data_IF_736649696721
#
_entry.id   IF_736649696721
#
_cell.length_a   1.000
_cell.length_b   1.000
_cell.length_c   1.000
_cell.angle_alpha   90.00
_cell.angle_beta   90.00
_cell.angle_gamma   90.00
#
_symmetry.space_group_name_H-M   'P 1'
#
loop_
_entity.id
_entity.type
_entity.pdbx_description
1 polymer ?
#
# COMPACT_ATOMS: atom_id res chain seq x y z
N UNK A 1 6.85 18.34 27.34
CA UNK A 1 7.30 16.75 27.09
C UNK A 1 6.80 16.71 25.57
N UNK A 2 8.21 16.21 24.62
CA UNK A 2 7.76 15.69 23.70
C UNK A 2 7.56 14.69 23.19
N UNK A 3 6.12 14.24 22.91
CA UNK A 3 5.67 12.75 22.75
C UNK A 3 6.54 12.16 21.57
N UNK A 4 7.45 11.05 21.30
CA UNK A 4 7.40 10.61 20.18
C UNK A 4 5.95 10.04 19.47
N UNK A 5 5.61 10.53 17.92
CA UNK A 5 4.40 9.84 18.01
C UNK A 5 4.78 8.80 16.93
N UNK A 6 4.34 7.74 16.98
CA UNK A 6 4.73 6.47 16.04
C UNK A 6 3.84 6.84 14.43
N UNK A 7 4.64 6.76 13.27
CA UNK A 7 3.63 7.05 12.17
C UNK A 7 2.28 6.67 12.07
N UNK A 8 1.61 7.36 12.27
CA UNK A 8 0.56 7.20 11.41
C UNK A 8 -0.26 8.06 10.73
N UNK A 9 -0.70 6.98 9.49
CA UNK A 9 -1.45 7.60 8.37
C UNK A 9 -2.81 7.15 8.63
N UNK A 10 -3.38 8.25 7.63
CA UNK A 10 -4.93 8.08 7.28
C UNK A 10 -5.43 7.63 6.30
N UNK A 11 -6.35 6.61 6.62
CA UNK A 11 -6.51 5.49 5.46
C UNK A 11 -7.48 5.94 4.28
N UNK A 12 -7.00 6.14 3.27
CA UNK A 12 -7.43 6.84 2.15
C UNK A 12 -8.51 6.32 1.55
N UNK A 13 -9.40 6.70 0.91
CA UNK A 13 -10.77 6.55 0.82
C UNK A 13 -10.82 6.77 -1.03
N UNK A 14 -10.78 5.39 -1.51
CA UNK A 14 -10.82 4.78 -2.67
C UNK A 14 -12.17 5.18 -3.25
N UNK A 15 -12.43 6.26 -3.97
CA UNK A 15 -13.42 7.03 -4.58
C UNK A 15 -13.49 6.95 -6.28
N UNK A 16 -13.72 6.06 -6.79
CA UNK A 16 -13.46 5.75 -8.28
C UNK A 16 -14.88 5.30 -8.83
N UNK A 17 -15.23 6.57 -9.84
CA UNK A 17 -16.69 5.97 -10.72
C UNK A 17 -16.40 4.90 -11.38
N UNK A 18 -16.93 3.45 -10.82
CA UNK A 18 -16.24 2.78 -12.00
C UNK A 18 -18.09 1.95 -12.11
N UNK A 19 -18.29 1.40 -13.18
CA UNK A 19 -19.51 0.75 -13.44
C UNK A 19 -19.97 -0.36 -12.59
N UNK A 20 -20.99 -0.76 -12.66
CA UNK A 20 -21.91 -1.78 -11.41
C UNK A 20 -21.06 -3.14 -12.56
N UNK A 21 -20.53 -3.56 -11.47
CA UNK A 21 -19.91 -5.11 -11.89
C UNK A 21 -18.29 -5.09 -11.92
N UNK A 22 -17.41 -3.72 -12.42
CA UNK A 22 -16.20 -3.79 -12.04
C UNK A 22 -15.37 -4.44 -11.03
N UNK A 23 -14.64 -5.30 -11.73
CA UNK A 23 -13.68 -5.79 -10.24
C UNK A 23 -12.64 -4.65 -9.79
N UNK A 24 -12.13 -4.89 -8.73
CA UNK A 24 -10.44 -4.16 -8.16
C UNK A 24 -10.10 -4.43 -9.01
N UNK A 25 -9.74 -5.49 -9.42
CA UNK A 25 -8.50 -6.11 -10.78
C UNK A 25 -8.52 -5.58 -11.51
N UNK A 26 -9.89 -4.54 -12.21
CA UNK A 26 -9.74 -3.71 -13.63
C UNK A 26 -8.99 -2.32 -13.28
N UNK A 27 -9.19 -2.13 -11.80
CA UNK A 27 -8.95 -0.67 -11.63
C UNK A 27 -7.54 -0.65 -11.35
N UNK A 28 -6.65 -1.92 -11.53
CA UNK A 28 -5.46 -1.88 -11.14
C UNK A 28 -4.70 -1.59 -12.26
N UNK A 29 -5.57 -2.03 -13.25
CA UNK A 29 -5.18 -1.12 -15.01
C UNK A 29 -5.08 0.18 -15.64
N UNK A 30 -5.21 1.19 -14.47
CA UNK A 30 -5.25 2.11 -14.69
C UNK A 30 -4.11 2.82 -13.92
N UNK A 31 -2.94 3.30 -14.86
CA UNK A 31 -2.20 3.45 -14.43
C UNK A 31 -2.07 5.10 -13.42
N UNK A 32 -2.59 5.47 -13.62
CA UNK A 32 -2.79 6.83 -12.24
C UNK A 32 -3.16 5.94 -11.11
N UNK A 33 -4.42 5.32 -11.20
CA UNK A 33 -4.69 4.66 -10.03
C UNK A 33 -3.92 3.14 -9.21
N UNK A 34 -3.15 2.75 -10.40
CA UNK A 34 -2.17 1.92 -10.14
C UNK A 34 -0.90 2.65 -9.30
N UNK A 35 -0.65 3.59 -9.38
CA UNK A 35 0.76 4.59 -8.63
C UNK A 35 0.18 4.83 -7.46
N UNK A 36 -0.89 5.59 -7.45
CA UNK A 36 -1.76 5.58 -6.43
C UNK A 36 -2.00 4.31 -5.31
N UNK A 37 -1.74 3.03 -6.00
CA UNK A 37 -2.27 2.00 -5.20
C UNK A 37 -0.59 1.27 -4.28
N UNK A 38 0.14 1.89 -5.27
CA UNK A 38 1.50 1.28 -5.01
C UNK A 38 2.00 1.84 -3.97
N UNK A 39 1.89 3.57 -3.86
CA UNK A 39 2.34 4.35 -3.07
C UNK A 39 2.47 4.09 -2.14
N UNK A 40 0.61 3.97 -1.93
CA UNK A 40 0.08 3.99 -0.38
C UNK A 40 0.27 2.49 0.41
N UNK A 41 0.09 1.03 -0.25
CA UNK A 41 0.49 0.20 -0.04
C UNK A 41 2.25 0.10 0.80
N UNK A 42 3.00 0.57 0.39
CA UNK A 42 4.28 1.07 1.06
C UNK A 42 3.91 2.13 1.94
N UNK A 43 3.35 2.69 1.76
CA UNK A 43 3.29 4.13 3.22
C UNK A 43 2.44 3.00 4.08
N UNK A 44 1.60 2.03 4.05
CA UNK A 44 0.99 1.91 4.51
C UNK A 44 1.63 0.10 5.30
N UNK A 45 2.37 -0.84 4.50
CA UNK A 45 3.21 -1.34 5.59
C UNK A 45 4.73 -1.00 5.79
N UNK A 46 5.29 -0.04 5.75
CA UNK A 46 6.05 1.26 6.63
C UNK A 46 5.19 1.17 8.41
N UNK A 47 3.90 1.77 7.61
CA UNK A 47 3.30 2.24 8.94
C UNK A 47 2.99 0.63 10.20
N UNK A 48 2.91 -0.08 9.19
CA UNK A 48 2.26 -1.66 9.95
C UNK A 48 3.71 -1.42 10.70
N UNK A 49 4.53 -1.78 9.83
CA UNK A 49 6.31 -2.10 10.61
C UNK A 49 6.06 -1.39 11.77
N UNK A 50 6.50 -0.19 11.60
CA UNK A 50 7.01 1.11 12.83
C UNK A 50 5.77 0.41 13.99
N UNK A 51 4.25 0.30 14.11
CA UNK A 51 3.91 -0.22 14.91
C UNK A 51 3.45 -1.56 15.13
N UNK A 52 4.15 -2.00 14.47
CA UNK A 52 3.98 -3.67 15.01
C UNK A 52 2.97 -4.35 14.66
N UNK A 53 1.94 -3.87 14.04
CA UNK A 53 0.43 -4.20 12.94
C UNK A 53 0.81 -5.63 12.79
N UNK A 54 -0.22 -6.39 12.65
CA UNK A 54 -0.68 -7.71 11.98
C UNK A 54 -0.75 -7.80 10.70
N UNK A 55 -2.02 -6.90 10.48
CA UNK A 55 -2.96 -6.47 9.89
C UNK A 55 -3.09 -5.22 9.14
N UNK A 56 -2.91 -4.54 8.21
CA UNK A 56 -3.20 -3.25 7.82
C UNK A 56 -3.98 -3.27 6.60
N UNK A 57 -4.93 -2.10 7.32
CA UNK A 57 -6.22 -1.36 6.31
C UNK A 57 -4.94 -0.16 4.92
N UNK A 58 -5.26 -0.84 3.47
CA UNK A 58 -4.89 -0.21 2.82
C UNK A 58 -5.65 1.18 2.06
N UNK A 59 -6.68 0.46 2.28
CA UNK A 59 -7.88 1.75 1.01
C UNK A 59 -9.51 1.12 1.84
N UNK A 60 -10.25 2.09 2.36
CA UNK A 60 -11.48 2.18 2.29
C UNK A 60 -12.41 2.36 1.16
N UNK A 61 -13.25 1.50 0.78
CA UNK A 61 -13.83 1.21 -0.84
C UNK A 61 -15.12 2.38 -0.38
N UNK A 62 -15.13 3.35 -1.08
CA UNK A 62 -16.26 4.41 -0.95
C UNK A 62 -18.07 3.78 -0.91
N UNK A 63 -18.56 4.19 0.08
CA UNK A 63 -20.04 3.81 0.36
C UNK A 63 -20.30 2.37 0.30
N UNK A 64 -19.17 1.48 0.93
CA UNK A 64 -19.35 -0.32 1.39
C UNK A 64 -18.62 -0.13 2.83
N UNK A 65 -18.39 0.57 3.59
CA UNK A 65 -17.90 0.18 4.69
C UNK A 65 -16.75 -0.81 4.76
N UNK A 66 -16.61 -1.35 3.71
CA UNK A 66 -15.32 -1.95 3.10
C UNK A 66 -14.01 -1.64 3.34
N UNK A 67 -13.01 -2.28 3.72
CA UNK A 67 -11.68 -1.52 3.72
C UNK A 67 -10.69 -3.23 3.03
N UNK A 68 -9.69 -2.73 2.14
CA UNK A 68 -9.10 -3.66 1.29
C UNK A 68 -8.32 -3.69 2.56
N UNK A 69 -7.80 -4.95 3.05
CA UNK A 69 -6.68 -5.21 4.13
C UNK A 69 -5.59 -6.40 3.61
N UNK A 70 -4.44 -6.49 4.27
CA UNK A 70 -2.80 -7.10 4.10
C UNK A 70 -2.46 -7.57 5.54
N UNK A 71 -2.27 -8.74 5.30
CA UNK A 71 -2.02 -9.44 6.49
C UNK A 71 -0.39 -9.43 6.52
N UNK A 72 0.17 -9.59 7.54
CA UNK A 72 1.80 -9.48 7.46
C UNK A 72 2.19 -10.42 6.94
N UNK A 73 1.54 -11.99 6.51
CA UNK A 73 2.25 -12.74 5.93
C UNK A 73 2.00 -12.10 4.33
N UNK A 74 1.79 -11.84 3.76
CA UNK A 74 1.48 -11.15 2.62
C UNK A 74 2.66 -9.90 2.47
N UNK A 75 2.99 -8.91 3.22
CA UNK A 75 3.42 -8.08 2.98
C UNK A 75 4.88 -8.04 2.36
N UNK A 76 5.92 -9.25 2.69
CA UNK A 76 6.57 -9.33 1.75
C UNK A 76 6.74 -9.85 0.54
N UNK A 77 5.89 -10.76 0.23
CA UNK A 77 5.45 -10.91 -1.42
C UNK A 77 5.35 -9.82 -1.90
N UNK A 78 4.10 -9.06 -1.53
CA UNK A 78 3.81 -8.12 -2.02
C UNK A 78 4.63 -6.64 -2.19
N UNK A 79 5.94 -6.17 -1.28
CA UNK A 79 6.83 -5.82 -1.25
C UNK A 79 8.01 -5.74 -2.68
N UNK A 80 8.29 -7.54 -2.17
CA UNK A 80 8.58 -7.54 -3.84
C UNK A 80 8.29 -7.41 -5.50
N UNK A 81 6.95 -7.73 -5.26
CA UNK A 81 6.35 -7.45 -6.48
C UNK A 81 6.68 -5.48 -7.11
N UNK A 82 6.11 -5.14 -5.98
CA UNK A 82 6.68 -3.90 -5.65
C UNK A 82 7.98 -3.45 -6.06
N UNK A 83 9.04 -4.01 -5.89
CA UNK A 83 10.44 -3.43 -6.01
C UNK A 83 10.49 -3.81 -7.50
N UNK A 84 9.86 -4.66 -8.26
CA UNK A 84 9.88 -5.09 -9.80
C UNK A 84 9.47 -4.03 -10.34
N UNK A 85 8.50 -3.45 -9.97
CA UNK A 85 7.67 -2.39 -10.89
C UNK A 85 8.73 -0.92 -10.67
N UNK A 86 9.20 -1.24 -9.36
CA UNK A 86 9.91 0.60 -9.35
C UNK A 86 11.20 -0.11 -10.57
N UNK A 87 12.00 -1.36 -10.08
CA UNK A 87 13.17 -1.62 -11.56
C UNK A 87 12.57 -1.31 -12.56
N UNK A 88 11.22 -1.77 -13.04
CA UNK A 88 11.20 -1.39 -14.47
C UNK A 88 10.94 0.15 -14.93
N UNK A 89 10.49 1.02 -14.02
CA UNK A 89 10.03 2.25 -14.00
C UNK A 89 11.69 3.29 -13.76
N UNK A 90 12.23 2.25 -13.23
CA UNK A 90 13.81 2.95 -13.21
C UNK A 90 14.03 3.88 -11.98
N UNK A 91 13.09 3.77 -11.08
CA UNK A 91 12.89 5.01 -10.10
C UNK A 91 13.39 4.28 -8.65
N UNK A 92 15.00 4.29 -8.58
CA UNK A 92 15.92 3.47 -7.97
C UNK A 92 16.07 4.00 -6.33
N UNK A 93 15.52 5.18 -5.87
CA UNK A 93 15.31 5.45 -4.76
C UNK A 93 14.08 4.90 -4.29
N UNK A 94 12.79 4.47 -4.99
CA UNK A 94 12.51 3.65 -4.31
C UNK A 94 12.28 2.49 -4.30
N UNK A 95 13.26 1.58 -5.04
CA UNK A 95 13.58 0.62 -5.27
C UNK A 95 14.24 0.57 -3.52
N UNK A 96 15.30 0.77 -3.27
CA UNK A 96 16.23 1.38 -2.33
C UNK A 96 15.35 1.45 -0.93
N UNK A 97 14.27 2.05 -1.25
CA UNK A 97 13.33 2.54 -0.11
C UNK A 97 12.64 1.06 0.01
N UNK A 98 11.75 0.31 -0.81
CA UNK A 98 11.46 -0.83 -0.63
C UNK A 98 11.92 -2.14 -0.35
N UNK A 99 13.38 -2.06 -0.87
CA UNK A 99 14.24 -3.01 -0.28
C UNK A 99 14.70 -3.10 0.96
N UNK A 100 15.13 -1.93 2.01
CA UNK A 100 15.10 -1.83 3.18
C UNK A 100 13.98 -2.31 4.15
N UNK A 101 12.53 -1.89 3.43
CA UNK A 101 11.26 -2.15 3.86
C UNK A 101 11.17 -3.94 4.15
N UNK A 102 11.59 -4.57 3.23
CA UNK A 102 11.94 -6.55 2.73
C UNK A 102 12.75 -6.45 4.01
N UNK A 103 14.37 -5.93 4.33
CA UNK A 103 15.09 -6.39 4.85
C UNK A 103 14.51 -6.63 6.47
N UNK A 104 13.54 -5.14 6.40
CA UNK A 104 13.12 -5.53 8.24
C UNK A 104 11.91 -6.29 8.55
N UNK A 105 11.56 -7.20 7.59
CA UNK A 105 10.29 -8.34 7.68
C UNK A 105 11.80 -9.76 7.70
#
# INVERSE_FOLDING_TARGET
MVKFRKMRRKIPVLRISVEPGAKYSQLKEIPEVRKVVIEETIYAIKEGIENKKESISLFEVAYSNCYIQLDKSKWKPTLEKLLEYYVEKEEYDKCIETRDLINKL
#
